data_IF_435869598033
#
_entry.id   IF_435869598033
#
_cell.length_a   1.000
_cell.length_b   1.000
_cell.length_c   1.000
_cell.angle_alpha   90.00
_cell.angle_beta   90.00
_cell.angle_gamma   90.00
#
_symmetry.space_group_name_H-M   'P 1'
#
loop_
_entity.id
_entity.type
_entity.pdbx_description
1 polymer ?
#
# COMPACT_ATOMS: atom_id res chain seq x y z
N UNK A 1 1.76 10.44 7.79
CA UNK A 1 1.35 9.58 6.21
C UNK A 1 2.64 8.26 6.38
N UNK A 2 2.63 7.04 6.52
CA UNK A 2 3.04 5.68 6.46
C UNK A 2 3.23 5.09 5.43
N UNK A 3 4.75 4.14 4.85
CA UNK A 3 4.53 3.59 3.85
C UNK A 3 4.70 2.28 3.84
N UNK A 4 4.14 1.20 4.06
CA UNK A 4 4.90 -0.44 4.13
C UNK A 4 4.75 -0.88 3.05
N UNK A 5 6.21 -1.61 3.35
CA UNK A 5 5.90 -2.93 1.46
C UNK A 5 6.26 -3.92 2.21
N UNK A 6 5.53 -4.77 1.14
CA UNK A 6 5.35 -6.36 1.78
C UNK A 6 5.56 -6.66 0.01
N UNK A 7 6.21 -8.51 0.62
CA UNK A 7 6.65 -9.42 -0.67
C UNK A 7 5.48 -9.22 -1.50
N UNK A 8 4.40 -10.02 -1.00
CA UNK A 8 2.77 -10.64 -1.71
C UNK A 8 1.90 -9.59 -0.91
N UNK A 9 0.90 -10.04 -1.87
CA UNK A 9 -0.52 -9.60 -1.99
C UNK A 9 -1.19 -10.00 -0.25
N UNK A 10 -1.02 -11.34 0.54
CA UNK A 10 -1.59 -12.11 1.15
C UNK A 10 -0.54 -10.85 2.40
N UNK A 11 0.12 -11.26 2.63
CA UNK A 11 1.66 -10.49 3.70
C UNK A 11 0.58 -8.83 3.34
N UNK A 12 0.45 -8.28 2.71
CA UNK A 12 -0.24 -6.77 2.37
C UNK A 12 -1.48 -6.52 3.44
N UNK A 13 -2.28 -7.13 3.07
CA UNK A 13 -3.57 -7.53 3.83
C UNK A 13 -3.30 -7.63 4.83
N UNK A 14 -2.71 -8.75 5.81
CA UNK A 14 -2.55 -9.57 6.92
C UNK A 14 -1.75 -7.98 7.94
N UNK A 15 -0.66 -7.66 7.10
CA UNK A 15 -0.23 -6.04 7.75
C UNK A 15 -1.60 -4.94 7.96
N UNK A 16 -2.10 -4.89 6.53
CA UNK A 16 -3.26 -3.68 7.03
C UNK A 16 -4.10 -4.00 8.06
N UNK A 17 -4.86 -5.34 8.07
CA UNK A 17 -5.33 -5.51 9.61
C UNK A 17 -4.96 -5.64 10.74
N UNK A 18 -3.13 -5.84 10.78
CA UNK A 18 -2.64 -5.58 12.15
C UNK A 18 -2.57 -4.43 12.63
N UNK A 19 -2.36 -3.40 11.51
CA UNK A 19 -2.36 -2.01 11.91
C UNK A 19 -3.97 -1.21 12.16
N UNK A 20 -4.79 -1.81 11.55
CA UNK A 20 -5.88 -1.26 11.51
C UNK A 20 -6.25 -2.03 13.57
N UNK A 21 -6.42 -2.63 13.60
CA UNK A 21 -6.60 -3.52 15.13
C UNK A 21 -5.22 -2.53 15.70
N UNK A 22 -4.22 -1.95 15.84
CA UNK A 22 -3.16 -1.31 16.56
C UNK A 22 -4.07 -0.12 16.65
N UNK A 23 -4.48 0.55 15.84
CA UNK A 23 -5.12 2.26 15.79
C UNK A 23 -6.57 1.83 16.22
N UNK A 24 -7.43 0.95 16.63
CA UNK A 24 -8.36 0.30 17.41
C UNK A 24 -8.27 0.79 18.89
N UNK A 25 -7.05 -0.16 19.05
CA UNK A 25 -6.29 -0.47 20.44
C UNK A 25 -6.04 1.57 20.91
N UNK A 26 -6.05 2.14 20.23
CA UNK A 26 -5.69 3.66 20.22
C UNK A 26 -6.73 4.53 20.04
N UNK A 27 -8.17 3.86 19.89
CA UNK A 27 -9.45 5.15 20.02
C UNK A 27 -9.02 5.52 18.57
N UNK A 28 -8.38 5.35 17.55
CA UNK A 28 -8.05 5.68 16.20
C UNK A 28 -9.01 5.11 14.91
N UNK A 29 -9.38 5.28 14.44
CA UNK A 29 -9.86 4.65 13.23
C UNK A 29 -8.64 4.65 11.49
N UNK A 30 -9.07 3.72 11.11
CA UNK A 30 -8.33 3.91 9.50
C UNK A 30 -8.99 4.39 8.39
N UNK A 31 -8.35 5.43 7.53
CA UNK A 31 -9.24 6.07 6.64
C UNK A 31 -9.42 5.57 5.74
N UNK A 32 -10.93 4.98 5.16
CA UNK A 32 -10.62 3.67 4.17
C UNK A 32 -10.43 4.19 2.39
N UNK A 33 -10.44 5.67 2.43
CA UNK A 33 -9.84 5.76 1.19
C UNK A 33 -8.52 6.47 1.01
N UNK A 34 -8.11 6.62 2.00
CA UNK A 34 -6.91 6.93 1.97
C UNK A 34 -5.73 5.83 2.34
N UNK A 35 -6.06 4.67 2.70
CA UNK A 35 -5.41 3.27 3.05
C UNK A 35 -5.48 2.20 2.27
N UNK A 36 -4.36 1.99 1.52
CA UNK A 36 -4.64 1.18 0.37
C UNK A 36 -3.37 0.50 0.20
N UNK A 37 -3.67 -0.79 -0.38
CA UNK A 37 -2.64 -1.44 -0.83
C UNK A 37 -2.46 -0.86 -2.24
N UNK A 38 -0.85 -1.14 -2.83
CA UNK A 38 -0.39 -0.70 -4.16
C UNK A 38 0.34 -1.09 -5.05
N UNK A 39 -0.01 -1.85 -6.18
CA UNK A 39 1.31 -2.66 -6.63
C UNK A 39 2.37 -2.12 -7.14
N UNK A 40 3.25 -2.25 -6.31
CA UNK A 40 4.72 -2.05 -6.89
C UNK A 40 5.24 -2.57 -7.96
N UNK A 41 4.43 -2.16 -9.20
CA UNK A 41 5.29 -2.87 -10.68
C UNK A 41 6.31 -2.92 -10.78
N UNK A 42 7.35 -3.32 -11.73
CA UNK A 42 8.43 -3.30 -12.58
C UNK A 42 8.13 -3.80 -13.91
N UNK A 43 9.48 -3.81 -14.12
CA UNK A 43 9.66 -4.10 -15.90
C UNK A 43 9.54 -5.72 -15.90
N UNK A 44 10.06 -6.32 -14.87
CA UNK A 44 9.54 -7.95 -14.70
C UNK A 44 8.38 -8.51 -14.48
N UNK A 45 7.72 -7.83 -13.94
CA UNK A 45 6.62 -7.78 -13.13
C UNK A 45 5.22 -7.60 -13.72
N UNK A 46 4.56 -8.48 -14.83
CA UNK A 46 3.78 -8.20 -15.96
C UNK A 46 1.96 -8.24 -15.62
N UNK A 47 1.54 -8.67 -14.27
CA UNK A 47 0.08 -8.01 -13.68
C UNK A 47 -0.28 -7.22 -14.08
N UNK A 48 -1.38 -6.98 -14.28
CA UNK A 48 -2.24 -5.75 -13.92
C UNK A 48 -2.95 -5.71 -12.80
N UNK A 49 -2.66 -4.57 -11.96
CA UNK A 49 -3.39 -4.19 -11.14
C UNK A 49 -3.91 -2.66 -11.07
N UNK A 50 -5.23 -2.42 -10.54
CA UNK A 50 -5.90 -1.39 -10.53
C UNK A 50 -5.10 -0.16 -10.07
N UNK A 51 -4.62 -0.22 -9.10
CA UNK A 51 -3.74 0.77 -8.43
C UNK A 51 -2.18 0.59 -8.73
N UNK A 52 -1.46 0.95 -9.03
CA UNK A 52 0.36 0.83 -9.30
C UNK A 52 1.25 2.00 -9.04
N UNK A 53 0.39 2.90 -8.59
CA UNK A 53 1.19 4.10 -8.58
C UNK A 53 0.12 5.19 -7.21
N UNK A 54 1.57 6.07 -6.68
CA UNK A 54 0.91 6.49 -5.02
C UNK A 54 1.63 7.93 -4.99
N UNK A 55 1.18 8.39 -4.19
CA UNK A 55 1.85 9.81 -3.83
C UNK A 55 2.28 9.89 -2.25
N UNK A 56 3.47 10.23 -2.07
CA UNK A 56 4.12 10.11 -0.34
C UNK A 56 4.41 11.22 -0.61
N UNK A 57 4.28 12.18 0.81
CA UNK A 57 5.49 12.78 1.09
C UNK A 57 4.91 14.83 0.04
N UNK A 58 4.59 14.58 -1.16
CA UNK A 58 4.42 15.38 -2.88
C UNK A 58 5.34 14.79 -3.29
N UNK A 59 5.78 13.53 -3.78
CA UNK A 59 6.23 12.50 -4.65
C UNK A 59 5.59 11.64 -5.13
N UNK A 60 5.36 11.77 -6.30
CA UNK A 60 4.56 10.14 -6.60
C UNK A 60 5.10 9.12 -7.24
N UNK A 61 5.03 7.56 -6.59
CA UNK A 61 5.74 6.79 -6.59
C UNK A 61 5.28 6.03 -8.45
N UNK A 62 5.86 6.14 -9.24
CA UNK A 62 5.34 4.79 -10.58
C UNK A 62 5.74 3.52 -10.88
N UNK A 63 5.75 2.59 -11.60
CA UNK A 63 6.80 1.50 -12.48
C UNK A 63 7.44 2.33 -13.16
N UNK A 64 8.73 1.64 -12.97
CA UNK A 64 9.83 2.34 -13.94
C UNK A 64 9.86 1.54 -15.08
N UNK A 65 10.11 2.31 -16.58
CA UNK A 65 10.43 1.85 -17.01
C UNK A 65 11.83 1.65 -17.09
N UNK A 66 12.55 0.74 -18.23
CA UNK A 66 14.14 0.14 -18.00
C UNK A 66 14.47 0.88 -19.59
#
# INVERSE_FOLDING_TARGET
MKVVHCRTERQAHEVMTAIETRLAACLLSMHPDKSKIVYCKDSNRKAAYPTTQFTFLGFTFRPREA
#
